data_IF_577112410589
#
_entry.id   IF_577112410589
#
_cell.length_a   1.000
_cell.length_b   1.000
_cell.length_c   1.000
_cell.angle_alpha   90.00
_cell.angle_beta   90.00
_cell.angle_gamma   90.00
#
_symmetry.space_group_name_H-M   'P 1'
#
loop_
_entity.id
_entity.type
_entity.pdbx_description
1 polymer ?
#
# COMPACT_ATOMS: atom_id res chain seq x y z
N UNK A 1 -18.10 -1.02 -18.65
CA UNK A 1 -16.77 -1.38 -19.08
C UNK A 1 -15.93 -0.65 -18.04
N UNK A 2 -15.40 -1.48 -17.79
CA UNK A 2 -14.49 -1.07 -16.44
C UNK A 2 -13.28 -0.09 -17.63
N UNK A 3 -13.29 1.39 -17.45
CA UNK A 3 -12.39 2.01 -18.09
C UNK A 3 -10.89 1.80 -17.79
N UNK A 4 -9.62 1.29 -18.33
CA UNK A 4 -8.61 1.28 -17.85
C UNK A 4 -8.03 2.70 -16.97
N UNK A 5 -7.30 2.36 -15.51
CA UNK A 5 -7.54 3.57 -15.11
C UNK A 5 -6.51 4.39 -15.69
N UNK A 6 -6.10 5.55 -15.76
CA UNK A 6 -5.77 7.05 -16.77
C UNK A 6 -4.92 7.25 -15.52
N UNK A 7 -3.61 8.16 -16.07
CA UNK A 7 -2.91 8.63 -14.73
C UNK A 7 -3.73 10.08 -14.56
N UNK A 8 -3.51 10.67 -13.56
CA UNK A 8 -3.98 12.27 -12.93
C UNK A 8 -3.20 12.82 -13.09
N UNK A 9 -3.06 14.46 -13.67
CA UNK A 9 -1.74 15.17 -13.90
C UNK A 9 -2.36 16.66 -13.46
N UNK A 10 -1.39 17.33 -13.20
CA UNK A 10 -1.85 18.83 -13.13
C UNK A 10 -1.31 19.43 -14.47
N UNK A 11 -2.70 19.84 -14.89
CA UNK A 11 -2.50 20.99 -16.22
C UNK A 11 -2.38 22.31 -16.25
N UNK A 12 -2.84 23.22 -14.71
CA UNK A 12 -2.88 24.42 -15.08
C UNK A 12 -2.69 25.22 -13.40
N UNK A 13 -2.65 26.28 -13.23
CA UNK A 13 -2.72 26.95 -11.89
C UNK A 13 -4.12 27.81 -12.07
N UNK A 14 -5.04 27.60 -11.71
CA UNK A 14 -6.23 28.47 -11.88
C UNK A 14 -6.00 29.95 -10.84
N UNK A 15 -5.43 31.08 -11.23
CA UNK A 15 -5.34 32.59 -11.73
C UNK A 15 -6.91 32.95 -10.70
N UNK A 16 -8.26 32.44 -11.34
CA UNK A 16 -9.16 32.80 -11.18
C UNK A 16 -9.56 32.65 -10.05
N UNK A 17 -9.29 31.73 -9.42
CA UNK A 17 -9.82 30.79 -7.69
C UNK A 17 -8.97 31.33 -6.90
N UNK A 18 -7.08 31.52 -6.95
CA UNK A 18 -6.11 31.74 -6.34
C UNK A 18 -6.83 33.25 -5.23
N UNK A 19 -6.71 32.85 -4.04
CA UNK A 19 -7.44 34.02 -3.17
C UNK A 19 -6.28 34.31 -1.75
N UNK A 20 -6.49 35.40 -1.16
CA UNK A 20 -5.58 35.02 0.04
C UNK A 20 -6.08 34.63 0.94
N UNK A 21 -4.66 34.57 1.63
CA UNK A 21 -4.84 33.10 2.86
C UNK A 21 -5.40 33.75 4.01
N UNK A 22 -6.03 33.12 4.48
CA UNK A 22 -6.73 33.41 6.01
C UNK A 22 -5.65 33.02 6.94
N UNK A 23 -4.53 33.27 6.62
CA UNK A 23 -3.32 32.29 7.73
C UNK A 23 -2.15 33.28 7.87
N UNK A 24 -1.99 34.30 6.85
CA UNK A 24 -0.82 35.41 6.28
C UNK A 24 -1.00 36.15 5.37
N UNK A 25 -1.12 37.24 5.32
CA UNK A 25 -1.18 38.37 4.17
C UNK A 25 -0.30 38.02 3.07
N UNK A 26 0.97 37.53 3.31
CA UNK A 26 1.78 37.28 1.86
C UNK A 26 1.35 36.05 1.13
N UNK A 27 0.54 34.98 1.91
CA UNK A 27 0.45 33.90 1.81
C UNK A 27 -0.78 33.66 0.65
N UNK A 28 -1.13 33.12 -0.23
CA UNK A 28 -2.25 32.65 -1.46
C UNK A 28 -2.55 31.23 -0.99
N UNK A 29 -3.76 30.89 -1.54
CA UNK A 29 -4.55 30.02 -1.55
C UNK A 29 -4.14 29.72 -2.94
N UNK A 30 -3.68 28.71 -3.33
CA UNK A 30 -3.14 28.50 -4.39
C UNK A 30 -4.09 27.25 -5.24
N UNK A 31 -4.81 27.13 -6.49
CA UNK A 31 -5.80 26.19 -6.74
C UNK A 31 -5.22 25.44 -8.24
N UNK A 32 -4.18 24.23 -7.90
CA UNK A 32 -3.28 23.61 -8.69
C UNK A 32 -4.88 22.68 -9.63
N UNK A 33 -5.18 23.02 -11.12
CA UNK A 33 -6.19 22.17 -11.93
C UNK A 33 -5.44 20.69 -12.27
N UNK A 34 -6.08 19.95 -11.76
CA UNK A 34 -6.44 18.41 -12.25
C UNK A 34 -6.91 17.98 -13.77
N UNK A 35 -6.37 17.34 -14.96
CA UNK A 35 -7.07 16.92 -15.88
C UNK A 35 -8.06 16.01 -15.81
N UNK A 36 -8.20 15.38 -14.72
CA UNK A 36 -9.24 14.60 -14.08
C UNK A 36 -9.43 14.84 -12.71
N UNK A 37 -10.37 14.09 -12.32
CA UNK A 37 -11.17 14.13 -10.73
C UNK A 37 -10.46 12.42 -9.96
N UNK A 38 -9.77 12.22 -9.19
CA UNK A 38 -9.67 11.14 -7.89
C UNK A 38 -10.56 9.80 -8.48
N UNK A 39 -10.64 9.01 -8.67
CA UNK A 39 -11.43 8.06 -8.63
C UNK A 39 -11.77 7.38 -8.00
N UNK A 40 -11.51 7.57 -6.28
CA UNK A 40 -11.76 7.16 -5.19
C UNK A 40 -10.93 7.72 -4.15
N UNK A 41 -11.45 7.05 -3.07
CA UNK A 41 -10.46 6.98 -1.96
C UNK A 41 -9.42 6.47 -1.31
N UNK A 42 -9.25 5.11 -1.91
CA UNK A 42 -8.02 4.46 -2.33
C UNK A 42 -6.91 5.32 -2.97
N UNK A 43 -7.18 6.21 -4.05
CA UNK A 43 -5.69 7.06 -4.82
C UNK A 43 -5.57 8.03 -3.82
N UNK A 44 -6.97 8.88 -2.97
CA UNK A 44 -6.17 9.58 -2.38
C UNK A 44 -5.24 9.68 -1.23
N UNK A 45 -5.99 8.48 -0.61
CA UNK A 45 -5.21 7.68 0.71
C UNK A 45 -3.88 7.47 0.15
N UNK A 46 -3.45 6.36 -1.12
CA UNK A 46 -1.75 6.60 -1.81
C UNK A 46 -1.15 7.79 -1.80
N UNK A 47 -1.84 8.82 -2.30
CA UNK A 47 -1.81 10.33 -2.40
C UNK A 47 -1.06 10.75 -1.28
N UNK A 48 -1.66 10.99 -0.64
CA UNK A 48 -1.45 11.25 1.29
C UNK A 48 -0.33 9.88 1.91
N UNK A 49 -0.44 9.12 1.72
CA UNK A 49 0.63 8.39 2.04
C UNK A 49 1.90 8.11 2.15
N UNK A 50 2.35 8.54 0.57
CA UNK A 50 3.90 8.47 0.11
C UNK A 50 4.11 10.39 0.51
N UNK A 51 3.17 11.14 1.00
CA UNK A 51 3.70 12.51 1.50
C UNK A 51 4.15 12.13 2.86
N UNK A 52 3.01 11.89 3.18
CA UNK A 52 3.15 11.57 5.05
C UNK A 52 4.60 10.68 5.63
N UNK A 53 5.02 10.23 4.65
CA UNK A 53 6.48 9.21 5.10
C UNK A 53 7.35 10.44 4.90
N UNK A 54 7.79 11.14 3.70
CA UNK A 54 8.55 11.96 3.52
C UNK A 54 9.01 13.22 4.77
N UNK A 55 10.45 13.58 4.93
CA UNK A 55 10.79 14.84 5.79
C UNK A 55 11.29 15.72 4.77
N UNK A 56 9.91 16.81 4.80
CA UNK A 56 10.02 17.73 3.89
C UNK A 56 9.94 18.97 4.79
N UNK A 57 11.11 19.72 4.60
CA UNK A 57 10.88 21.42 5.95
C UNK A 57 10.45 22.06 5.39
N UNK A 58 9.92 21.98 4.40
CA UNK A 58 8.12 23.33 3.87
C UNK A 58 6.92 22.81 3.38
N UNK A 59 6.91 21.46 4.44
CA UNK A 59 5.87 21.22 4.43
C UNK A 59 4.66 22.15 4.36
N UNK A 60 3.56 22.81 3.91
CA UNK A 60 2.38 23.04 3.72
C UNK A 60 0.98 21.90 3.79
N UNK A 61 0.06 22.33 4.40
CA UNK A 61 -1.22 21.46 4.53
C UNK A 61 -1.87 21.35 3.22
N UNK A 62 -2.41 20.57 2.44
CA UNK A 62 -2.95 20.83 1.18
C UNK A 62 -4.58 19.76 1.07
N UNK A 63 -4.87 19.94 0.63
CA UNK A 63 -6.13 19.68 0.03
C UNK A 63 -7.03 18.99 -1.48
N UNK A 64 -7.53 18.03 -1.44
CA UNK A 64 -7.98 17.56 -2.92
C UNK A 64 -9.76 17.63 -3.27
N UNK A 65 -10.28 18.31 -4.07
CA UNK A 65 -11.54 18.64 -3.72
C UNK A 65 -11.82 19.19 -5.44
N UNK A 66 -12.80 19.06 -6.21
CA UNK A 66 -13.49 19.28 -7.11
C UNK A 66 -12.60 19.27 -8.68
N UNK A 67 -11.48 18.09 -8.24
CA UNK A 67 -10.45 17.87 -9.30
C UNK A 67 -9.40 19.24 -9.07
N UNK A 68 -9.28 20.07 -7.96
CA UNK A 68 -8.41 20.59 -7.60
C UNK A 68 -7.29 20.37 -6.68
N UNK A 69 -6.37 20.61 -6.22
CA UNK A 69 -5.19 20.36 -5.13
C UNK A 69 -4.80 21.78 -4.90
N UNK A 70 -5.42 22.25 -3.48
CA UNK A 70 -5.10 23.55 -3.16
C UNK A 70 -4.71 23.39 -1.92
N UNK A 71 -3.66 24.55 -1.53
CA UNK A 71 -2.58 24.69 -0.72
C UNK A 71 -2.09 26.06 -0.02
N UNK A 72 -1.62 26.63 0.72
CA UNK A 72 -1.85 27.81 1.01
C UNK A 72 0.05 27.91 0.57
N UNK A 73 0.93 28.80 -0.15
CA UNK A 73 1.60 28.86 -0.72
C UNK A 73 2.06 30.59 -0.94
N UNK A 74 3.53 30.87 -0.83
CA UNK A 74 4.08 32.05 -2.08
C UNK A 74 4.24 31.82 -3.39
N UNK A 75 3.69 32.79 -4.09
CA UNK A 75 3.28 32.52 -5.35
C UNK A 75 5.27 32.28 -6.34
N UNK A 76 6.31 32.84 -5.31
CA UNK A 76 7.20 32.59 -5.73
C UNK A 76 8.12 30.78 -5.26
N UNK A 77 7.07 30.36 -4.43
CA UNK A 77 7.68 29.05 -3.78
C UNK A 77 6.86 28.09 -4.71
N UNK A 78 5.84 28.46 -5.36
CA UNK A 78 5.22 27.36 -5.99
C UNK A 78 5.97 26.29 -7.01
N UNK A 79 6.26 27.07 -7.78
CA UNK A 79 7.16 26.28 -8.51
C UNK A 79 8.46 25.45 -8.40
N UNK A 80 8.85 26.03 -7.36
CA UNK A 80 10.71 25.75 -6.85
C UNK A 80 10.11 24.61 -5.77
N UNK A 81 9.46 24.17 -5.00
CA UNK A 81 9.09 23.87 -4.05
C UNK A 81 8.20 22.98 -3.72
N UNK A 82 6.66 23.45 -3.86
CA UNK A 82 6.09 22.60 -3.91
C UNK A 82 5.44 21.82 -5.31
N UNK A 83 5.77 22.06 -6.19
CA UNK A 83 5.14 21.91 -8.07
C UNK A 83 5.72 20.12 -7.71
N UNK A 84 7.24 20.19 -7.40
CA UNK A 84 7.92 19.04 -7.71
C UNK A 84 7.42 18.32 -6.54
N UNK A 85 7.11 18.45 -5.75
CA UNK A 85 6.82 17.81 -4.44
C UNK A 85 5.20 16.70 -4.53
N UNK A 86 4.27 17.56 -5.15
CA UNK A 86 3.22 17.17 -5.68
C UNK A 86 3.22 16.21 -6.49
N UNK A 87 3.94 16.78 -7.68
CA UNK A 87 4.08 16.25 -8.73
C UNK A 87 4.18 14.41 -8.50
N UNK A 88 5.71 14.36 -7.40
CA UNK A 88 6.21 12.87 -7.02
C UNK A 88 5.09 12.57 -6.36
N UNK A 89 3.93 12.68 -5.54
CA UNK A 89 2.65 12.42 -5.01
C UNK A 89 1.67 11.89 -5.70
N UNK A 90 1.61 12.40 -7.17
CA UNK A 90 0.89 11.84 -7.88
C UNK A 90 1.67 10.97 -8.70
N UNK A 91 2.72 10.58 -9.22
CA UNK A 91 3.53 9.55 -9.94
C UNK A 91 3.34 8.68 -9.20
N UNK A 92 3.58 8.96 -7.36
CA UNK A 92 3.07 7.61 -6.60
C UNK A 92 1.96 7.36 -6.64
N UNK A 93 0.91 7.87 -6.34
CA UNK A 93 -0.48 7.52 -5.91
C UNK A 93 -0.81 6.73 -7.39
N UNK A 94 -0.72 7.52 -8.32
CA UNK A 94 -0.97 6.90 -9.88
C UNK A 94 -0.46 5.18 -9.85
N UNK A 95 0.71 5.15 -9.88
CA UNK A 95 1.66 3.79 -10.18
C UNK A 95 0.94 2.62 -8.93
N UNK A 96 0.79 3.12 -8.00
CA UNK A 96 0.18 2.37 -6.61
C UNK A 96 -1.16 2.25 -6.92
N UNK A 97 -1.92 2.82 -6.79
CA UNK A 97 -3.28 2.47 -7.98
C UNK A 97 -3.52 1.72 -8.75
N UNK A 98 -2.46 1.86 -10.31
CA UNK A 98 -2.53 1.30 -10.70
C UNK A 98 -2.34 -0.61 -10.85
N UNK A 99 -1.35 -0.81 -9.68
CA UNK A 99 -1.21 -1.96 -9.02
C UNK A 99 -2.07 -2.25 -8.40
N UNK A 100 -3.02 -1.67 -7.49
CA UNK A 100 -4.41 -2.12 -7.38
C UNK A 100 -5.32 -2.31 -7.80
N UNK A 101 -5.60 -1.50 -8.90
CA UNK A 101 -6.79 -1.87 -9.91
C UNK A 101 -6.46 -3.18 -10.69
N UNK A 102 -5.26 -3.29 -11.00
CA UNK A 102 -5.07 -4.62 -11.48
C UNK A 102 -5.03 -6.06 -10.42
N UNK A 103 -4.83 -6.01 -9.21
CA UNK A 103 -5.02 -6.47 -8.36
C UNK A 103 -6.49 -6.99 -8.00
N UNK A 104 -6.92 -5.81 -7.98
CA UNK A 104 -8.59 -6.23 -7.98
C UNK A 104 -9.17 -6.95 -9.00
N UNK A 105 -8.82 -6.71 -10.41
CA UNK A 105 -9.17 -7.13 -11.60
C UNK A 105 -8.87 -8.75 -10.86
N UNK A 106 -8.02 -9.11 -10.90
CA UNK A 106 -7.14 -10.69 -10.56
C UNK A 106 -8.39 -10.98 -9.76
N UNK A 107 -8.20 -10.59 -8.28
CA UNK A 107 -9.59 -11.00 -7.43
C UNK A 107 -10.54 -11.01 -7.88
N UNK A 108 -11.21 -10.38 -8.83
CA UNK A 108 -12.45 -10.62 -9.12
C UNK A 108 -12.99 -11.62 -10.06
N UNK A 109 -11.95 -11.86 -10.72
CA UNK A 109 -11.63 -13.26 -11.62
C UNK A 109 -11.50 -14.15 -11.22
N UNK A 110 -10.53 -14.22 -10.15
CA UNK A 110 -10.56 -15.64 -9.02
C UNK A 110 -11.64 -15.43 -8.32
N UNK A 111 -12.80 -15.05 -8.00
CA UNK A 111 -13.65 -15.00 -7.25
C UNK A 111 -14.77 -15.94 -8.32
N UNK A 112 -14.79 -15.16 -9.61
CA UNK A 112 -16.38 -15.65 -10.09
C UNK A 112 -15.87 -17.27 -10.90
N UNK A 113 -14.68 -17.69 -11.12
CA UNK A 113 -13.85 -18.74 -11.25
C UNK A 113 -14.76 -19.98 -9.96
N UNK A 114 -14.53 -19.03 -8.77
CA UNK A 114 -14.95 -20.33 -7.54
C UNK A 114 -15.93 -20.44 -7.13
N UNK A 115 -17.17 -19.30 -7.81
CA UNK A 115 -18.26 -19.16 -7.69
C UNK A 115 -19.12 -20.55 -8.76
N UNK A 116 -18.27 -20.18 -9.86
CA UNK A 116 -18.75 -20.86 -11.18
C UNK A 116 -18.49 -22.48 -10.70
N UNK A 117 -17.28 -22.85 -10.07
CA UNK A 117 -16.70 -24.16 -9.14
C UNK A 117 -17.74 -25.04 -9.02
N UNK A 118 -17.97 -23.71 -7.09
CA UNK A 118 -19.12 -24.39 -6.71
C UNK A 118 -20.18 -24.32 -7.11
N UNK A 119 -20.89 -23.49 -8.08
CA UNK A 119 -22.17 -24.14 -8.77
C UNK A 119 -22.51 -24.95 -9.37
N UNK A 120 -20.89 -25.71 -10.34
CA UNK A 120 -21.10 -26.71 -10.34
C UNK A 120 -21.02 -28.27 -9.92
N UNK A 121 -20.25 -28.12 -8.53
CA UNK A 121 -19.92 -28.70 -8.11
C UNK A 121 -21.76 -29.46 -6.84
N UNK A 122 -22.48 -27.86 -6.71
CA UNK A 122 -23.49 -28.39 -6.11
C UNK A 122 -24.82 -28.85 -6.96
N UNK A 123 -24.49 -28.66 -8.49
CA UNK A 123 -25.53 -29.52 -9.26
C UNK A 123 -24.92 -30.76 -9.33
N UNK A 124 -23.66 -31.27 -9.65
CA UNK A 124 -23.40 -32.62 -9.63
C UNK A 124 -23.48 -33.30 -7.95
N UNK A 125 -23.61 -32.44 -6.89
CA UNK A 125 -23.88 -33.08 -5.34
C UNK A 125 -25.53 -33.12 -6.02
N UNK A 126 -26.81 -31.87 -6.54
CA UNK A 126 -28.19 -32.10 -6.54
C UNK A 126 -28.35 -33.56 -7.52
N UNK A 127 -28.20 -33.72 -8.49
CA UNK A 127 -27.65 -35.15 -9.46
C UNK A 127 -27.47 -36.28 -8.72
N UNK A 128 -26.69 -36.40 -7.59
CA UNK A 128 -26.08 -37.65 -7.24
C UNK A 128 -27.45 -37.90 -5.57
N UNK A 129 -27.21 -36.83 -5.20
CA UNK A 129 -28.60 -36.81 -4.48
C UNK A 129 -30.08 -37.37 -4.65
N UNK A 130 -30.73 -36.71 -5.81
CA UNK A 130 -31.78 -37.32 -6.69
C UNK A 130 -31.64 -38.93 -6.86
N UNK A 131 -30.41 -39.44 -7.86
CA UNK A 131 -30.45 -40.26 -8.31
C UNK A 131 -30.34 -41.39 -6.86
N UNK A 132 -29.60 -40.97 -5.75
CA UNK A 132 -29.37 -42.29 -4.64
C UNK A 132 -31.29 -42.09 -3.95
N UNK A 133 -32.01 -40.61 -4.04
CA UNK A 133 -33.31 -41.06 -3.72
C UNK A 133 -34.32 -41.43 -4.70
N UNK A 134 -34.43 -41.82 -5.88
CA UNK A 134 -34.83 -42.19 -6.87
C UNK A 134 -34.41 -43.73 -6.85
N UNK A 135 -33.48 -44.51 -5.77
CA UNK A 135 -33.12 -46.11 -5.53
C UNK A 135 -32.15 -46.39 -6.92
N UNK A 136 -31.75 -45.41 -8.06
CA UNK A 136 -30.86 -46.06 -8.91
C UNK A 136 -29.73 -45.77 -8.20
N UNK A 137 -29.09 -47.24 -8.43
CA UNK A 137 -27.50 -47.49 -7.47
C UNK A 137 -26.32 -46.60 -8.93
N UNK A 138 -25.48 -45.66 -7.91
CA UNK A 138 -24.67 -45.28 -8.75
C UNK A 138 -23.79 -46.15 -10.02
N UNK A 139 -23.77 -45.48 -10.93
CA UNK A 139 -22.84 -46.64 -11.90
C UNK A 139 -20.97 -46.37 -11.05
N UNK A 140 -21.05 -48.06 -10.99
CA UNK A 140 -20.05 -48.52 -10.72
C UNK A 140 -18.91 -48.06 -11.05
N UNK A 141 -17.80 -47.49 -10.48
CA UNK A 141 -16.57 -47.07 -10.58
C UNK A 141 -16.08 -48.53 -10.89
N UNK A 142 -15.49 -48.95 -12.50
CA UNK A 142 -14.09 -50.05 -12.60
C UNK A 142 -13.28 -49.99 -11.70
N UNK A 143 -13.14 -50.09 -10.12
CA UNK A 143 -11.92 -50.83 -9.66
C UNK A 143 -11.38 -52.23 -10.22
N UNK A 144 -10.03 -51.88 -10.86
CA UNK A 144 -9.72 -52.94 -11.28
C UNK A 144 -8.71 -53.62 -10.60
N UNK A 145 -8.53 -55.01 -9.79
CA UNK A 145 -7.69 -55.37 -8.68
C UNK A 145 -6.48 -55.65 -9.43
N UNK A 146 -5.27 -55.46 -9.43
CA UNK A 146 -3.76 -56.56 -9.81
C UNK A 146 -3.36 -56.93 -8.62
N UNK A 147 -2.82 -58.00 -8.60
CA UNK A 147 -2.61 -58.74 -7.48
C UNK A 147 -0.89 -58.40 -7.31
N UNK A 148 -0.16 -58.67 -5.42
CA UNK A 148 0.80 -58.53 -5.24
C UNK A 148 1.81 -59.77 -5.98
N UNK A 149 3.21 -59.01 -5.84
CA UNK A 149 4.81 -59.81 -6.17
C UNK A 149 5.67 -58.98 -5.29
N UNK A 150 6.36 -59.15 -4.24
CA UNK A 150 6.85 -58.98 -3.48
C UNK A 150 8.29 -60.39 -3.82
N UNK A 151 9.79 -60.09 -3.88
CA UNK A 151 10.69 -59.97 -2.84
C UNK A 151 11.68 -59.21 -2.59
N UNK A 152 12.27 -58.82 -0.84
CA UNK A 152 13.30 -58.63 -0.37
C UNK A 152 14.62 -58.37 -0.78
N UNK A 153 15.43 -57.61 -0.58
CA UNK A 153 15.69 -57.11 0.96
C UNK A 153 17.01 -56.56 0.63
N UNK A 154 17.03 -54.90 1.61
CA UNK A 154 18.33 -54.60 1.94
C UNK A 154 18.36 -53.27 3.02
N UNK A 155 19.00 -53.95 3.94
CA UNK A 155 19.24 -53.64 5.22
C UNK A 155 20.34 -52.29 4.79
N UNK A 156 19.85 -51.17 6.00
CA UNK A 156 20.62 -50.25 6.48
C UNK A 156 19.91 -49.04 7.68
N UNK A 157 20.10 -49.41 8.59
CA UNK A 157 19.78 -48.75 9.73
C UNK A 157 20.95 -47.50 9.93
N UNK A 158 19.86 -46.19 10.04
CA UNK A 158 21.21 -44.80 10.11
C UNK A 158 19.88 -43.77 11.44
N UNK A 159 20.32 -43.48 12.46
CA UNK A 159 19.74 -43.04 13.25
C UNK A 159 18.98 -41.33 13.25
N UNK A 160 17.92 -41.27 13.98
CA UNK A 160 17.27 -40.20 14.01
C UNK A 160 18.28 -38.50 14.90
N UNK A 161 18.33 -38.26 13.82
CA UNK A 161 18.65 -36.49 14.29
C UNK A 161 17.57 -35.94 14.84
N UNK A 162 17.85 -35.59 16.64
CA UNK A 162 16.93 -35.02 17.00
C UNK A 162 16.97 -33.56 16.61
N UNK A 163 15.48 -33.48 16.80
CA UNK A 163 14.61 -31.90 16.38
C UNK A 163 15.06 -31.14 17.96
N UNK A 164 15.48 -30.00 17.29
CA UNK A 164 15.99 -28.98 18.27
C UNK A 164 14.98 -28.42 18.29
N UNK A 165 14.45 -27.97 20.08
CA UNK A 165 13.48 -27.27 20.24
C UNK A 165 13.68 -26.04 19.95
N UNK A 166 13.15 -24.94 19.21
CA UNK A 166 12.88 -23.59 18.40
C UNK A 166 12.71 -22.67 19.85
N UNK A 167 13.80 -22.55 20.14
CA UNK A 167 13.98 -21.42 21.66
C UNK A 167 12.59 -20.31 21.85
N UNK A 168 12.28 -20.55 22.79
CA UNK A 168 10.89 -19.75 23.08
C UNK A 168 11.76 -18.41 23.53
N UNK A 169 11.51 -17.42 22.30
CA UNK A 169 11.46 -15.56 22.95
C UNK A 169 11.20 -15.60 23.99
N UNK A 170 12.26 -15.22 24.80
CA UNK A 170 12.60 -14.75 26.36
C UNK A 170 11.75 -13.09 26.02
N UNK A 171 10.28 -13.04 26.34
CA UNK A 171 9.66 -11.36 26.42
C UNK A 171 11.56 -10.95 27.16
N UNK A 172 11.99 -9.89 26.56
CA UNK A 172 13.07 -8.95 26.89
C UNK A 172 11.58 -8.18 27.34
N UNK A 173 12.01 -7.56 28.76
CA UNK A 173 11.40 -6.62 29.39
C UNK A 173 10.95 -5.32 28.61
N UNK A 174 9.84 -5.33 28.50
CA UNK A 174 9.31 -4.39 27.62
C UNK A 174 9.52 -2.74 27.61
N UNK A 175 9.95 -2.71 28.81
CA UNK A 175 10.51 -1.27 29.35
C UNK A 175 11.60 -1.09 28.98
N UNK A 176 13.18 -2.13 28.61
CA UNK A 176 14.44 -1.91 27.77
C UNK A 176 14.05 -1.41 26.33
N UNK A 177 13.16 -1.89 25.95
CA UNK A 177 12.71 -1.44 24.33
C UNK A 177 12.17 0.34 24.50
N UNK A 178 11.37 0.41 25.43
CA UNK A 178 11.16 1.71 25.43
C UNK A 178 11.97 2.68 26.18
N UNK A 179 13.28 2.57 26.96
CA UNK A 179 14.19 3.16 27.39
C UNK A 179 15.24 3.64 25.96
N UNK A 180 15.59 2.40 25.28
CA UNK A 180 16.08 2.74 23.94
C UNK A 180 15.63 3.51 23.18
N UNK A 181 14.53 2.96 22.90
CA UNK A 181 13.52 4.22 21.87
C UNK A 181 13.14 5.80 22.20
N UNK A 182 13.24 5.98 23.47
CA UNK A 182 13.55 7.27 24.01
C UNK A 182 15.00 8.07 23.75
N UNK A 183 16.13 6.91 24.36
CA UNK A 183 17.60 7.44 24.38
C UNK A 183 17.66 7.73 22.54
N UNK A 184 17.19 7.14 21.99
CA UNK A 184 17.04 7.39 20.52
C UNK A 184 16.47 8.35 19.84
N UNK A 185 15.24 8.99 20.61
CA UNK A 185 14.29 9.98 20.29
C UNK A 185 15.73 11.38 20.95
N UNK A 186 16.29 11.30 22.17
CA UNK A 186 16.91 12.54 22.87
C UNK A 186 17.66 12.60 22.01
N UNK A 187 18.60 11.52 21.31
CA UNK A 187 19.93 12.30 20.53
C UNK A 187 19.61 12.36 18.79
N UNK A 188 18.22 12.53 18.38
CA UNK A 188 18.36 12.60 16.98
C UNK A 188 17.66 13.93 17.25
N UNK A 189 17.05 14.40 18.52
CA UNK A 189 16.32 15.76 19.11
C UNK A 189 18.12 16.72 19.02
N UNK A 190 18.89 16.04 20.11
CA UNK A 190 20.44 16.62 20.01
C UNK A 190 20.79 16.83 18.95
N UNK A 191 20.92 15.84 17.91
CA UNK A 191 21.62 16.25 16.33
C UNK A 191 20.81 17.72 15.78
N UNK A 192 19.34 17.06 15.65
CA UNK A 192 18.54 18.39 14.95
C UNK A 192 18.91 20.05 15.35
N UNK A 193 19.13 19.98 16.93
CA UNK A 193 19.77 21.52 17.45
C UNK A 193 21.11 21.55 16.85
N UNK A 194 21.79 21.22 17.11
CA UNK A 194 23.30 21.05 16.51
C UNK A 194 23.30 20.89 14.77
N UNK A 195 22.17 20.53 13.87
CA UNK A 195 22.36 21.09 12.50
C UNK A 195 21.50 22.52 12.69
N UNK A 196 21.05 23.00 13.23
CA UNK A 196 20.00 24.51 13.45
C UNK A 196 21.19 25.06 13.68
N UNK A 197 21.80 24.59 14.63
CA UNK A 197 22.97 25.89 15.33
C UNK A 197 24.22 26.25 14.34
N UNK A 198 24.49 25.18 13.50
CA UNK A 198 25.59 24.87 12.29
C UNK A 198 24.86 25.64 11.27
N UNK A 199 23.69 25.38 10.90
CA UNK A 199 23.16 26.56 9.68
C UNK A 199 23.29 27.97 10.18
N UNK A 200 22.76 28.27 11.51
CA UNK A 200 22.69 29.73 11.69
C UNK A 200 24.14 30.08 11.75
N UNK A 201 25.50 29.19 12.13
CA UNK A 201 26.39 29.93 11.19
C UNK A 201 27.01 29.82 10.07
N UNK A 202 26.54 29.17 9.48
CA UNK A 202 26.84 29.32 8.28
C UNK A 202 26.44 30.76 7.53
N UNK A 203 25.08 30.81 7.92
CA UNK A 203 24.32 32.21 7.79
C UNK A 203 24.76 33.22 8.16
N UNK A 204 25.39 33.28 9.52
CA UNK A 204 26.37 34.25 9.64
C UNK A 204 27.42 34.63 9.44
N UNK A 205 28.71 33.70 8.96
CA UNK A 205 29.65 33.86 8.23
C UNK A 205 29.56 33.93 6.45
N UNK A 206 28.44 34.11 5.68
CA UNK A 206 28.13 34.11 4.57
C UNK A 206 27.77 35.59 4.33
N UNK A 207 28.02 36.57 5.58
CA UNK A 207 27.17 38.06 5.64
C UNK A 207 28.56 38.59 5.71
N UNK A 208 29.37 38.42 6.06
CA UNK A 208 30.86 39.44 6.20
C UNK A 208 31.67 39.06 5.19
#
# INVERSE_FOLDING_TARGET
MDADFQDIRIVDLDLSKTTWSRVHETLRIMFLKLDREPPDNDWLRLFFEERETRIVARRRGLWIEDGYISFDSLPNEVEAIHLPDIRRSLDYANREYRKLVAQKAVQRAGQQREIADERSELVALRERVRAALAGKPPPAATAEPAPIAVPMAATAAVPAKPAEPVASATAEPAADIANEFDARRESLKQRFRLALNHQDQELKRGND
#
